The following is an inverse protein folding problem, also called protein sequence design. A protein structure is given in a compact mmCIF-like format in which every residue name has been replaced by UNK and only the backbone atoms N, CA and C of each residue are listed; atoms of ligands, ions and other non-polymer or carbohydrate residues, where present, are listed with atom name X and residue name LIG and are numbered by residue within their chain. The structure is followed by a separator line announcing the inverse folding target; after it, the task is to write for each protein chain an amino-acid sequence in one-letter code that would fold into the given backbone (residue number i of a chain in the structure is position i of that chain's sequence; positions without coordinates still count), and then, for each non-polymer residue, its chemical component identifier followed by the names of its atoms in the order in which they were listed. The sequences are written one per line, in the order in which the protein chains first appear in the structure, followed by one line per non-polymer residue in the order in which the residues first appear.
data_IF_055065734556
#
_entry.id   IF_055065734556
#
_cell.length_a   1.000
_cell.length_b   1.000
_cell.length_c   1.000
_cell.angle_alpha   90.00
_cell.angle_beta   90.00
_cell.angle_gamma   90.00
#
_symmetry.space_group_name_H-M   'P 1'
#
loop_
_entity.id
_entity.type
_entity.pdbx_description
1 polymer ?
#
# COMPACT_ATOMS: atom_id res chain seq x y z
N UNK A 1 12.18 11.86 9.23
CA UNK A 1 11.79 10.94 8.21
C UNK A 1 12.44 11.24 6.74
N UNK A 2 12.85 9.63 6.45
CA UNK A 2 13.84 9.98 5.46
C UNK A 2 13.00 9.06 4.35
N UNK A 3 13.71 9.11 3.13
CA UNK A 3 12.84 8.32 2.48
C UNK A 3 13.32 6.63 2.06
N UNK A 4 12.41 5.42 1.73
CA UNK A 4 12.71 4.32 2.66
C UNK A 4 11.98 3.90 3.77
N UNK A 5 11.93 4.85 4.88
CA UNK A 5 11.58 4.32 6.16
C UNK A 5 10.21 4.30 6.09
N UNK A 6 9.74 2.99 7.17
CA UNK A 6 8.80 2.68 7.32
C UNK A 6 7.61 3.52 8.45
N UNK A 7 6.67 3.62 8.63
CA UNK A 7 5.84 5.00 8.81
C UNK A 7 4.68 4.29 9.53
N UNK A 8 3.56 4.65 10.13
CA UNK A 8 2.25 4.71 10.56
C UNK A 8 1.39 5.83 10.75
N UNK A 9 0.49 6.11 10.06
CA UNK A 9 -0.68 7.26 10.69
C UNK A 9 -1.12 7.25 12.46
N UNK A 10 -0.44 7.73 13.23
CA UNK A 10 -0.77 8.08 14.83
C UNK A 10 -2.21 8.06 14.96
N UNK A 11 -3.13 8.86 13.96
CA UNK A 11 -4.49 9.29 14.24
C UNK A 11 -4.95 8.39 13.61
N UNK A 12 -5.13 7.45 13.29
CA UNK A 12 -5.53 6.34 12.98
C UNK A 12 -5.72 5.79 14.05
N UNK A 13 -7.03 4.60 13.91
CA UNK A 13 -7.18 3.51 15.13
C UNK A 13 -6.11 2.02 14.56
N UNK A 14 -6.31 1.94 13.43
CA UNK A 14 -6.10 0.89 12.84
C UNK A 14 -5.10 1.18 11.33
N UNK A 15 -3.92 1.74 11.57
CA UNK A 15 -2.74 2.21 10.38
C UNK A 15 -2.45 1.34 9.79
N UNK A 16 -2.78 1.24 8.68
CA UNK A 16 -2.27 0.65 7.36
C UNK A 16 -0.79 1.15 7.18
N UNK A 17 0.76 0.39 6.54
CA UNK A 17 1.68 0.37 6.63
C UNK A 17 2.07 1.37 5.76
N UNK A 18 2.75 2.01 6.00
CA UNK A 18 3.51 3.17 4.62
C UNK A 18 5.27 3.46 4.64
N UNK A 19 5.72 3.80 3.51
CA UNK A 19 6.60 3.91 3.27
C UNK A 19 6.84 5.67 2.92
N UNK A 20 8.06 6.17 3.32
CA UNK A 20 8.30 7.71 3.00
C UNK A 20 8.51 7.91 1.59
N UNK A 21 8.20 8.09 1.06
CA UNK A 21 9.37 8.50 -0.31
C UNK A 21 9.39 9.77 -0.70
N UNK A 22 9.39 10.94 -0.10
CA UNK A 22 9.49 11.98 -0.18
C UNK A 22 9.29 13.10 1.32
N UNK A 23 10.44 13.70 1.82
CA UNK A 23 10.41 14.39 2.99
C UNK A 23 10.53 16.08 2.00
N UNK A 24 9.68 16.81 2.31
CA UNK A 24 9.75 18.24 1.51
C UNK A 24 10.14 19.18 2.90
N UNK A 25 10.99 20.11 3.27
CA UNK A 25 11.35 21.02 4.12
C UNK A 25 10.26 22.59 4.40
N UNK A 26 9.09 22.22 2.91
CA UNK A 26 8.08 23.01 3.45
C UNK A 26 7.01 22.48 4.11
N UNK A 27 6.55 23.44 4.49
CA UNK A 27 5.56 23.34 5.45
C UNK A 27 4.28 22.99 5.14
N UNK A 28 3.21 21.66 5.23
CA UNK A 28 1.76 21.64 4.80
C UNK A 28 0.87 22.74 4.35
N UNK A 29 1.39 23.72 5.14
CA UNK A 29 0.83 25.39 4.43
C UNK A 29 1.05 25.75 3.23
N UNK A 30 1.90 25.56 2.68
CA UNK A 30 2.92 25.61 1.29
C UNK A 30 2.81 24.14 -0.04
N UNK A 31 2.74 23.50 0.35
CA UNK A 31 2.34 21.89 -0.09
C UNK A 31 0.83 21.93 -0.77
N UNK A 32 0.80 22.19 -2.49
CA UNK A 32 -0.15 21.64 -2.98
C UNK A 32 -1.05 20.25 -2.97
N UNK A 33 -2.05 20.49 -3.13
CA UNK A 33 -3.04 18.60 -3.29
C UNK A 33 -2.66 18.61 -4.99
N UNK A 34 -2.80 17.58 -5.23
CA UNK A 34 -2.78 17.24 -6.63
C UNK A 34 -2.64 17.96 -8.06
N UNK A 35 -2.53 19.02 -7.94
CA UNK A 35 -2.18 19.88 -8.90
C UNK A 35 -0.84 21.17 -8.77
N UNK A 36 0.25 21.35 -9.75
CA UNK A 36 1.03 22.71 -9.13
C UNK A 36 0.23 23.81 -9.86
N UNK A 37 -0.98 23.77 -10.22
CA UNK A 37 -2.01 24.88 -10.57
C UNK A 37 -3.53 24.92 -9.76
N UNK A 38 -3.40 24.35 -8.81
CA UNK A 38 -3.96 24.17 -7.34
C UNK A 38 -3.62 25.17 -6.51
N UNK A 39 -4.19 26.70 -6.39
CA UNK A 39 -4.02 26.63 -5.12
C UNK A 39 -4.61 26.35 -3.64
N UNK A 40 -4.79 25.00 -3.68
CA UNK A 40 -5.18 24.72 -2.46
C UNK A 40 -4.31 24.02 -2.18
N UNK A 41 -3.69 24.13 -0.56
CA UNK A 41 -2.34 23.45 -0.08
C UNK A 41 -3.21 22.61 0.87
N UNK A 42 -2.47 21.32 1.60
CA UNK A 42 -2.98 20.21 2.56
C UNK A 42 -3.32 21.19 3.50
N UNK A 43 -2.64 22.04 3.79
CA UNK A 43 -3.20 22.33 5.41
C UNK A 43 -4.75 23.09 4.95
N UNK A 44 -5.02 23.57 3.79
CA UNK A 44 -6.40 24.19 3.23
C UNK A 44 -7.26 23.47 2.87
N UNK A 45 -6.79 21.63 2.89
CA UNK A 45 -7.75 20.92 2.88
C UNK A 45 -7.97 20.12 4.19
N UNK A 46 -7.01 20.32 4.94
CA UNK A 46 -6.89 19.80 6.28
C UNK A 46 -6.75 20.87 7.41
N UNK A 47 -7.92 21.45 7.69
CA UNK A 47 -7.76 23.03 8.60
C UNK A 47 -7.62 22.35 10.19
N UNK A 48 -7.69 21.16 10.50
CA UNK A 48 -7.29 20.41 11.63
C UNK A 48 -5.87 20.42 12.37
N UNK A 49 -4.94 20.04 11.11
CA UNK A 49 -3.35 20.03 11.09
C UNK A 49 -2.47 21.63 11.25
N UNK A 50 -1.91 21.23 11.65
CA UNK A 50 -0.66 22.24 11.64
C UNK A 50 -0.36 22.71 11.15
N UNK A 51 -0.48 24.14 10.23
CA UNK A 51 -0.16 24.25 9.36
C UNK A 51 1.71 24.49 9.22
N UNK A 52 1.59 25.13 10.01
CA UNK A 52 3.83 24.87 10.23
C UNK A 52 4.53 23.42 10.01
N UNK A 53 3.34 22.40 9.91
CA UNK A 53 4.40 21.19 10.73
C UNK A 53 4.87 20.72 8.83
N UNK A 54 6.50 20.27 9.00
CA UNK A 54 7.06 19.95 7.91
C UNK A 54 5.86 18.64 6.97
N UNK A 55 5.70 18.67 5.07
CA UNK A 55 5.37 17.77 4.18
C UNK A 55 6.10 16.62 4.24
N UNK A 56 5.18 15.28 5.03
CA UNK A 56 6.01 14.25 3.93
C UNK A 56 4.92 13.59 3.30
N UNK A 57 6.08 12.79 2.51
CA UNK A 57 4.87 12.20 1.42
C UNK A 57 5.58 10.28 1.38
N UNK A 58 4.26 9.59 1.30
CA UNK A 58 4.21 7.99 1.53
C UNK A 58 3.25 7.98 0.68
N UNK A 59 3.94 6.34 0.40
CA UNK A 59 3.11 5.23 -0.46
C UNK A 59 2.56 4.48 0.54
N UNK A 60 0.83 4.14 0.84
CA UNK A 60 1.20 2.81 1.47
C UNK A 60 1.65 1.56 0.73
N UNK A 61 2.42 0.86 1.32
CA UNK A 61 2.71 -0.88 0.49
C UNK A 61 2.13 -1.65 -0.10
N UNK A 62 0.76 -2.19 1.47
CA UNK A 62 -0.14 -3.06 0.45
C UNK A 62 -1.00 -2.44 -0.67
N UNK A 63 -1.87 -1.61 -0.29
CA UNK A 63 -3.02 -1.14 -1.34
C UNK A 63 -2.49 -0.37 -2.61
N UNK A 64 -0.78 0.67 -2.51
CA UNK A 64 -0.34 1.38 -2.94
C UNK A 64 1.06 0.39 -3.92
N UNK A 65 1.98 0.33 -3.19
CA UNK A 65 3.20 -0.43 -4.03
C UNK A 65 3.34 -1.53 -4.01
N UNK A 66 2.60 -2.66 -3.34
CA UNK A 66 2.32 -3.82 -3.85
C UNK A 66 2.32 -4.08 -4.88
N UNK A 67 0.64 -3.61 -5.55
CA UNK A 67 -0.06 -3.46 -6.46
C UNK A 67 0.30 -2.61 -7.61
N UNK A 68 0.82 -1.98 -7.61
CA UNK A 68 1.68 -0.91 -8.97
C UNK A 68 2.71 -1.07 -9.32
N UNK A 69 3.79 -1.48 -8.34
CA UNK A 69 5.07 -1.71 -8.31
C UNK A 69 5.61 -2.85 -7.23
N UNK A 70 5.94 -3.98 -8.25
CA UNK A 70 5.64 -4.68 -6.90
C UNK A 70 7.33 -5.52 -6.54
N UNK A 71 8.55 -4.78 -7.79
CA UNK A 71 9.63 -5.27 -7.04
C UNK A 71 10.03 -3.84 -6.64
N UNK A 72 9.36 -2.74 -5.97
CA UNK A 72 9.72 -1.41 -5.42
C UNK A 72 10.31 -1.65 -4.15
N UNK A 73 10.89 -2.74 -4.09
CA UNK A 73 11.77 -2.93 -3.04
C UNK A 73 13.22 -2.74 -3.34
N UNK A 74 13.80 -3.23 -4.58
CA UNK A 74 14.86 -3.18 -4.96
C UNK A 74 15.33 -1.71 -5.54
N UNK A 75 14.15 -1.09 -5.51
CA UNK A 75 14.59 1.02 -6.02
C UNK A 75 15.54 0.97 -4.37
N UNK A 76 16.30 2.04 -4.81
CA UNK A 76 17.08 3.06 -3.82
C UNK A 76 15.80 3.76 -3.29
N UNK A 77 16.46 3.97 -1.97
CA UNK A 77 15.41 5.35 -1.66
C UNK A 77 15.26 6.77 -2.15
N UNK A 78 16.34 6.67 -2.61
CA UNK A 78 16.50 8.55 -3.79
C UNK A 78 15.22 8.01 -4.85
N UNK A 79 14.70 7.02 -5.39
CA UNK A 79 14.04 6.73 -6.63
C UNK A 79 12.74 6.29 -6.21
N UNK A 80 12.59 6.17 -4.94
CA UNK A 80 10.81 5.80 -4.44
C UNK A 80 9.89 7.02 -5.01
N UNK A 81 10.54 8.34 -5.08
CA UNK A 81 8.86 8.84 -5.47
C UNK A 81 8.88 8.78 -6.79
N UNK A 82 10.28 9.18 -7.81
CA UNK A 82 9.93 9.24 -9.21
C UNK A 82 8.87 7.46 -9.79
N UNK A 83 9.99 6.55 -9.36
CA UNK A 83 9.14 5.11 -9.55
C UNK A 83 8.12 5.21 -8.89
N UNK A 84 7.38 5.25 -7.65
CA UNK A 84 6.32 5.53 -7.65
C UNK A 84 4.82 6.20 -8.27
N UNK A 85 5.48 7.73 -9.04
CA UNK A 85 4.94 8.50 -9.60
C UNK A 85 4.52 7.32 -10.97
N UNK A 86 5.57 6.98 -11.77
CA UNK A 86 6.21 6.33 -13.10
C UNK A 86 5.08 5.31 -12.81
N UNK A 87 4.96 4.54 -11.76
CA UNK A 87 4.27 3.19 -11.52
C UNK A 87 2.85 3.73 -11.18
N UNK A 88 2.35 4.95 -10.85
CA UNK A 88 1.11 5.31 -10.63
C UNK A 88 0.62 4.72 -9.71
N UNK A 89 1.66 4.84 -8.60
CA UNK A 89 0.88 4.18 -6.93
C UNK A 89 0.54 6.06 -7.01
N UNK A 90 -0.49 5.02 -5.99
CA UNK A 90 -1.05 6.53 -4.90
C UNK A 90 -0.33 7.47 -3.91
N UNK A 91 0.21 8.52 -4.02
CA UNK A 91 0.75 9.10 -3.07
C UNK A 91 0.03 10.10 -1.86
N UNK A 92 0.14 10.32 -0.95
CA UNK A 92 -0.45 10.68 0.11
C UNK A 92 0.68 11.95 0.81
N UNK A 93 0.48 13.06 1.68
CA UNK A 93 0.96 14.10 1.96
C UNK A 93 0.28 14.23 3.44
N UNK A 94 1.43 13.55 4.32
CA UNK A 94 0.72 14.11 5.76
C UNK A 94 1.59 14.99 6.79
N UNK A 95 1.48 15.96 7.46
CA UNK A 95 2.44 16.32 8.38
C UNK A 95 2.66 15.31 9.29
N UNK A 96 4.03 15.92 9.59
CA UNK A 96 5.68 15.31 9.89
C UNK A 96 5.01 14.34 11.39
N UNK A 97 4.02 15.17 12.16
CA UNK A 97 4.04 15.04 13.15
C UNK A 97 2.83 13.92 13.35
N UNK A 98 2.15 13.78 12.73
CA UNK A 98 1.29 12.22 12.56
C UNK A 98 2.04 11.34 12.22
N UNK A 99 2.89 10.93 11.71
CA UNK A 99 3.65 9.71 11.54
C UNK A 99 4.15 9.67 12.33
N UNK A 100 4.55 8.20 12.48
CA UNK A 100 5.49 7.45 12.95
C UNK A 100 6.51 6.86 12.46
N UNK A 101 7.83 7.08 12.42
CA UNK A 101 8.62 5.72 12.14
C UNK A 101 8.86 4.51 12.90
N UNK A 102 8.45 3.56 12.50
CA UNK A 102 8.96 2.06 12.61
C UNK A 102 9.97 1.46 12.78
N UNK A 103 10.55 0.74 13.73
CA UNK A 103 11.99 -0.19 12.93
C UNK A 103 11.84 -1.41 11.96
N UNK A 104 12.80 -1.86 11.43
CA UNK A 104 12.19 -2.72 10.66
C UNK A 104 11.69 -4.17 11.03
N UNK A 105 11.69 -4.12 12.39
CA UNK A 105 11.20 -5.19 12.71
C UNK A 105 9.75 -4.93 13.51
N UNK A 106 9.25 -4.10 13.37
CA UNK A 106 8.20 -3.64 13.84
C UNK A 106 7.18 -3.81 12.44
N UNK A 107 7.64 -2.60 11.17
CA UNK A 107 7.43 -2.95 10.05
C UNK A 107 7.19 -4.48 9.45
N UNK A 108 7.65 -5.06 9.92
CA UNK A 108 8.26 -7.26 9.30
C UNK A 108 6.78 -7.43 10.26
N UNK A 109 6.55 -6.75 10.86
CA UNK A 109 5.48 -7.84 11.56
C UNK A 109 4.11 -6.66 11.46
N UNK A 110 3.86 -6.20 10.90
CA UNK A 110 2.89 -5.73 10.33
C UNK A 110 2.79 -6.03 9.02
N UNK A 111 3.94 -6.12 8.09
CA UNK A 111 3.37 -6.96 7.23
C UNK A 111 3.54 -8.70 6.88
N UNK A 112 4.08 -8.97 8.39
CA UNK A 112 3.15 -10.38 8.72
C UNK A 112 1.70 -10.55 9.14
N UNK A 113 1.46 -9.63 9.96
CA UNK A 113 -0.03 -9.85 10.40
C UNK A 113 -0.91 -9.10 9.14
N UNK A 114 -0.91 -8.33 8.19
CA UNK A 114 -2.09 -8.25 7.08
C UNK A 114 -1.95 -9.21 5.98
N UNK A 115 -0.87 -10.34 5.97
CA UNK A 115 -0.64 -11.38 4.82
C UNK A 115 -1.70 -12.33 4.87
N UNK A 116 -2.20 -12.22 3.87
CA UNK A 116 -2.94 -14.10 3.56
C UNK A 116 -1.69 -14.82 3.19
N UNK A 117 -1.86 -16.24 4.26
CA UNK A 117 -1.44 -17.75 3.66
C UNK A 117 -1.62 -18.08 2.51
N UNK A 118 -0.56 -17.34 1.39
CA UNK A 118 -1.18 -17.73 -0.03
C UNK A 118 -0.48 -19.58 -0.02
N UNK A 119 0.26 -19.70 0.77
CA UNK A 119 0.33 -20.95 0.46
C UNK A 119 -0.85 -22.11 1.11
N UNK A 120 -1.16 -21.79 2.13
CA UNK A 120 -2.48 -22.74 2.58
C UNK A 120 -3.36 -22.29 1.51
N UNK A 121 -3.76 -21.21 1.07
CA UNK A 121 -4.82 -21.07 0.01
C UNK A 121 -4.88 -21.17 -1.69
N UNK A 122 -3.40 -21.52 -2.12
CA UNK A 122 -2.74 -22.10 -2.79
C UNK A 122 -3.71 -23.85 -2.93
N UNK A 123 -3.26 -24.61 -2.11
CA UNK A 123 -3.45 -25.85 -1.70
C UNK A 123 -5.16 -25.83 -1.86
N UNK A 124 -5.53 -25.13 -1.43
CA UNK A 124 -7.24 -25.07 -1.10
C UNK A 124 -7.84 -24.61 -2.32
N UNK A 125 -7.65 -23.95 -3.26
CA UNK A 125 -7.40 -23.50 -4.10
C UNK A 125 -7.63 -24.56 -5.52
N UNK A 126 -5.94 -25.17 -5.32
CA UNK A 126 -6.08 -26.63 -6.44
C UNK A 126 -6.94 -27.47 -5.92
N UNK A 127 -7.31 -28.10 -4.82
CA UNK A 127 -8.45 -28.90 -3.91
C UNK A 127 -9.96 -28.68 -4.85
N UNK A 128 -10.26 -27.36 -4.68
CA UNK A 128 -11.26 -26.62 -5.69
C UNK A 128 -11.63 -26.89 -6.84
N UNK A 129 -10.38 -27.35 -7.54
CA UNK A 129 -10.07 -27.31 -9.08
C UNK A 129 -9.94 -26.16 -10.30
N UNK A 130 -8.90 -25.05 -8.98
CA UNK A 130 -8.36 -24.47 -10.16
C UNK A 130 -7.31 -24.24 -10.18
N UNK A 131 -6.83 -23.81 -11.71
CA UNK A 131 -5.32 -23.79 -11.96
C UNK A 131 -4.86 -22.20 -11.32
N UNK A 132 -3.63 -23.01 -10.77
CA UNK A 132 -3.13 -21.69 -9.99
C UNK A 132 -1.23 -22.04 -10.25
N UNK A 133 -1.18 -21.02 -10.31
CA UNK A 133 -0.02 -19.92 -10.87
C UNK A 133 0.92 -19.09 -9.34
N UNK A 134 1.91 -20.19 -8.76
CA UNK A 134 2.29 -19.17 -7.44
C UNK A 134 3.18 -18.31 -7.41
N UNK A 135 3.04 -16.91 -6.39
CA UNK A 135 4.23 -16.13 -6.66
C UNK A 135 4.53 -15.78 -4.85
N UNK A 136 5.37 -15.18 -4.37
CA UNK A 136 5.66 -15.03 -3.34
C UNK A 136 4.56 -13.53 -2.89
N UNK A 137 4.50 -12.54 -3.39
CA UNK A 137 3.32 -11.32 -3.18
C UNK A 137 1.98 -11.37 -3.83
N UNK A 138 1.91 -12.44 -4.97
CA UNK A 138 0.47 -12.57 -5.64
C UNK A 138 0.46 -14.11 -6.12
N UNK A 139 -0.93 -14.65 -6.03
CA UNK A 139 -1.38 -15.68 -7.09
C UNK A 139 -2.16 -15.25 -8.00
N UNK A 140 -2.30 -15.56 -9.41
CA UNK A 140 -2.73 -15.96 -10.01
C UNK A 140 -3.44 -17.06 -10.23
N UNK A 141 -4.86 -16.91 -10.14
CA UNK A 141 -5.75 -18.07 -10.58
C UNK A 141 -6.81 -18.22 -11.58
N UNK A 142 -7.39 -18.94 -11.94
CA UNK A 142 -7.95 -19.01 -13.24
C UNK A 142 -8.96 -20.84 -13.18
N UNK A 143 -10.52 -20.26 -13.26
CA UNK A 143 -11.62 -21.27 -13.46
C UNK A 143 -12.22 -20.51 -14.43
N UNK A 144 -12.89 -21.62 -15.39
CA UNK A 144 -14.00 -21.57 -16.34
C UNK A 144 -13.81 -20.04 -17.37
N UNK A 145 -12.06 -19.97 -17.61
CA UNK A 145 -11.89 -18.62 -18.25
C UNK A 145 -11.93 -17.80 -17.92
N UNK A 146 -12.31 -17.87 -16.63
CA UNK A 146 -11.99 -16.46 -15.80
C UNK A 146 -10.24 -16.47 -14.98
N UNK A 147 -9.71 -15.44 -14.87
CA UNK A 147 -8.26 -15.00 -14.34
C UNK A 147 -8.88 -13.95 -13.00
N UNK A 148 -8.44 -14.60 -12.29
CA UNK A 148 -8.60 -13.88 -10.82
C UNK A 148 -6.59 -13.31 -10.33
N UNK A 149 -6.27 -12.13 -10.00
CA UNK A 149 -4.99 -12.37 -8.99
C UNK A 149 -5.35 -12.05 -7.70
N UNK A 150 -4.79 -12.58 -6.58
CA UNK A 150 -5.16 -12.86 -5.16
C UNK A 150 -3.47 -12.27 -4.54
N UNK A 151 -3.77 -10.92 -4.13
CA UNK A 151 -2.18 -10.17 -3.47
C UNK A 151 -2.34 -11.00 -2.09
N UNK A 152 -1.19 -11.44 -1.80
CA UNK A 152 -0.99 -11.26 0.05
C UNK A 152 -1.75 -10.04 0.60
N UNK A 153 -2.09 -9.22 0.34
CA UNK A 153 -2.98 -8.23 1.02
C UNK A 153 -4.11 -8.91 1.06
N UNK A 154 -4.67 -9.75 0.71
CA UNK A 154 -5.88 -9.74 0.69
C UNK A 154 -6.68 -9.65 -0.45
N UNK A 155 -6.25 -8.71 -1.35
CA UNK A 155 -7.05 -8.40 -2.33
C UNK A 155 -7.20 -8.91 -3.32
N UNK A 156 -8.79 -9.07 -4.11
CA UNK A 156 -8.54 -9.73 -4.87
C UNK A 156 -8.94 -8.84 -6.66
N UNK A 157 -8.17 -8.87 -7.42
CA UNK A 157 -8.25 -8.19 -8.68
C UNK A 157 -9.03 -9.39 -9.93
N UNK A 158 -10.07 -8.93 -10.67
CA UNK A 158 -10.99 -9.34 -11.51
C UNK A 158 -11.91 -9.08 -11.97
N UNK A 159 -12.38 -9.52 -12.92
CA UNK A 159 -13.82 -8.47 -13.66
C UNK A 159 -15.14 -9.96 -13.95
N UNK A 160 -15.05 -10.97 -13.31
CA UNK A 160 -15.68 -12.65 -13.55
C UNK A 160 -16.48 -12.46 -12.07
N UNK A 161 -17.31 -13.46 -11.94
CA UNK A 161 -18.39 -13.82 -11.22
C UNK A 161 -18.07 -14.48 -10.05
N UNK A 162 -16.56 -15.10 -10.19
CA UNK A 162 -15.85 -15.83 -8.92
C UNK A 162 -15.20 -15.05 -8.33
N UNK A 163 -15.13 -13.51 -8.62
CA UNK A 163 -14.77 -12.96 -7.65
C UNK A 163 -15.11 -12.52 -6.35
N UNK A 164 -16.25 -12.24 -6.29
CA UNK A 164 -16.78 -12.27 -4.66
C UNK A 164 -16.32 -13.19 -3.89
N UNK A 165 -16.86 -14.71 -4.19
CA UNK A 165 -16.38 -16.23 -4.03
C UNK A 165 -15.37 -16.02 -3.40
N UNK A 166 -14.06 -15.55 -4.10
CA UNK A 166 -12.89 -15.69 -4.22
C UNK A 166 -12.29 -14.68 -2.85
N UNK A 167 -13.20 -13.41 -2.89
CA UNK A 167 -12.72 -12.73 -1.81
C UNK A 167 -13.28 -12.94 -0.81
N UNK A 168 -14.12 -13.38 -0.35
CA UNK A 168 -14.76 -14.06 0.79
C UNK A 168 -13.91 -15.41 1.41
N UNK A 169 -13.31 -16.09 0.39
CA UNK A 169 -12.29 -17.31 0.87
C UNK A 169 -11.03 -16.59 1.23
N UNK A 170 -10.43 -15.94 0.43
CA UNK A 170 -9.14 -15.28 1.11
C UNK A 170 -9.45 -14.44 2.70
N UNK A 171 -10.27 -13.95 3.10
CA UNK A 171 -10.84 -13.53 4.18
C UNK A 171 -10.31 -14.54 5.01
N UNK A 172 -10.48 -15.65 4.94
CA UNK A 172 -10.60 -17.21 6.01
C UNK A 172 -9.01 -17.59 5.81
N UNK A 173 -8.22 -16.91 5.18
CA UNK A 173 -6.43 -16.73 5.14
C UNK A 173 -6.14 -15.73 5.65
N UNK A 174 -6.59 -14.71 5.86
CA UNK A 174 -5.82 -13.65 6.42
C UNK A 174 -5.76 -13.52 7.75
N UNK A 175 -4.96 -13.05 8.32
CA UNK A 175 -3.99 -13.30 9.74
C UNK A 175 -4.52 -12.11 10.91
#
# INVERSE_FOLDING_TARGET
MEPGEYVVDTDDDDPDLAVVVSNQEEPISEVTVSDPDSDRTVAADNPEYDPSDPAVTVAFVESGLNRRWPDWTEASPAELYDGATDHDVKLYTFPAARLRTLTGQQAAVMLAEETVDLTALEERLEEAGWNVEPGEQLITVTKHDEEYRIYKTGDVDGTGQLRTPLTNLVEEYST
#
